data_IF_331678211094
#
_entry.id   IF_331678211094
#
_cell.length_a   1.000
_cell.length_b   1.000
_cell.length_c   1.000
_cell.angle_alpha   90.00
_cell.angle_beta   90.00
_cell.angle_gamma   90.00
#
_symmetry.space_group_name_H-M   'P 1'
#
loop_
_entity.id
_entity.type
_entity.pdbx_description
1 polymer ?
#
# COMPACT_ATOMS: atom_id res chain seq x y z
N UNK A 1 9.89 -2.81 -12.58
CA UNK A 1 8.55 -2.84 -11.66
C UNK A 1 6.98 -1.79 -12.24
N UNK A 2 6.11 -2.50 -12.66
CA UNK A 2 4.99 -1.26 -13.58
C UNK A 2 3.65 -1.75 -12.40
N UNK A 3 3.23 -0.46 -12.62
CA UNK A 3 1.69 -0.71 -12.05
C UNK A 3 0.69 -0.67 -13.17
N UNK A 4 -0.29 -1.41 -13.05
CA UNK A 4 -0.97 -1.55 -14.29
C UNK A 4 -2.43 -1.63 -13.61
N UNK A 5 -2.87 -0.89 -14.50
CA UNK A 5 -4.40 -0.56 -13.79
C UNK A 5 -5.10 -1.50 -15.09
N UNK A 6 -5.67 -2.94 -14.79
CA UNK A 6 -6.15 -3.73 -15.79
C UNK A 6 -7.44 -3.79 -15.39
N UNK A 7 -8.23 -2.87 -15.25
CA UNK A 7 -9.88 -2.94 -15.47
C UNK A 7 -10.67 -3.62 -14.10
N UNK A 8 -9.92 -4.04 -13.01
CA UNK A 8 -10.42 -4.72 -12.11
C UNK A 8 -11.02 -4.76 -10.76
N UNK A 9 -11.93 -4.09 -10.31
CA UNK A 9 -13.16 -3.79 -9.45
C UNK A 9 -12.00 -2.92 -8.06
N UNK A 10 -11.11 -2.01 -8.87
CA UNK A 10 -10.39 -0.91 -8.12
C UNK A 10 -8.81 -1.80 -7.47
N UNK A 11 -8.51 -3.09 -8.02
CA UNK A 11 -7.44 -3.06 -7.61
C UNK A 11 -6.34 -3.39 -9.03
N UNK A 12 -4.89 -2.92 -8.71
CA UNK A 12 -3.91 -2.89 -9.38
C UNK A 12 -3.10 -3.76 -9.76
N UNK A 13 -2.26 -4.34 -10.62
CA UNK A 13 -1.97 -5.10 -10.91
C UNK A 13 -0.12 -4.66 -10.62
N UNK A 14 0.36 -5.05 -9.73
CA UNK A 14 1.77 -4.68 -9.96
C UNK A 14 2.47 -6.01 -11.06
N UNK A 15 3.34 -5.37 -12.04
CA UNK A 15 4.16 -6.37 -12.95
C UNK A 15 5.33 -5.96 -12.77
N UNK A 16 6.03 -7.23 -12.84
CA UNK A 16 7.89 -7.89 -13.42
C UNK A 16 8.05 -7.61 -14.67
N UNK A 17 8.93 -7.49 -15.21
CA UNK A 17 9.85 -7.71 -16.65
C UNK A 17 9.47 -8.79 -17.55
N UNK A 18 8.97 -9.88 -16.39
CA UNK A 18 8.90 -11.50 -17.20
C UNK A 18 7.28 -11.12 -17.16
N UNK A 19 6.50 -10.20 -16.82
CA UNK A 19 4.97 -10.56 -16.81
C UNK A 19 4.22 -11.25 -15.65
N UNK A 20 5.11 -11.20 -14.75
CA UNK A 20 4.62 -12.27 -13.32
C UNK A 20 4.08 -10.91 -12.78
N UNK A 21 3.21 -10.87 -11.80
CA UNK A 21 2.10 -10.13 -11.20
C UNK A 21 1.47 -10.41 -10.11
N UNK A 22 1.00 -9.50 -9.37
CA UNK A 22 0.55 -9.79 -8.18
C UNK A 22 -0.39 -8.62 -7.95
N UNK A 23 -1.95 -8.65 -7.61
CA UNK A 23 -2.85 -7.95 -7.29
C UNK A 23 -2.81 -7.07 -5.99
N UNK A 24 -2.72 -5.67 -6.36
CA UNK A 24 -2.26 -4.87 -5.00
C UNK A 24 -3.72 -3.66 -4.62
N UNK A 25 -3.94 -3.53 -3.20
CA UNK A 25 -4.84 -2.91 -2.70
C UNK A 25 -4.01 -1.90 -1.67
N UNK A 26 -4.30 -0.23 -1.67
CA UNK A 26 -3.70 0.26 -0.42
C UNK A 26 -4.63 0.01 0.65
N UNK A 27 -4.44 -0.01 1.77
CA UNK A 27 -4.58 -0.31 3.61
C UNK A 27 -4.56 0.60 3.83
N UNK A 28 -5.29 1.22 4.48
CA UNK A 28 -5.42 2.03 6.07
C UNK A 28 -5.26 1.08 7.31
N UNK A 29 -4.50 0.94 8.01
CA UNK A 29 -4.81 -0.12 9.25
C UNK A 29 -4.87 1.02 10.51
N UNK A 30 -5.30 1.10 11.83
CA UNK A 30 -5.27 1.30 12.74
C UNK A 30 -4.64 0.10 13.86
N UNK A 31 -3.56 0.54 14.36
CA UNK A 31 -3.08 -0.28 15.64
C UNK A 31 -2.48 0.53 16.61
N UNK A 32 -3.71 0.08 17.41
CA UNK A 32 -3.71 1.16 18.50
C UNK A 32 -2.68 0.53 19.71
N UNK A 33 -2.45 -0.79 19.78
CA UNK A 33 -1.55 -1.06 20.96
C UNK A 33 -0.03 -0.39 20.68
N UNK A 34 0.33 -0.47 19.40
CA UNK A 34 1.54 0.52 18.95
C UNK A 34 1.85 2.24 18.28
N UNK A 35 0.48 2.91 18.88
CA UNK A 35 0.15 4.19 18.89
C UNK A 35 0.47 4.48 17.20
N UNK A 36 0.14 3.66 16.25
CA UNK A 36 0.37 4.21 14.61
C UNK A 36 -1.11 4.01 14.04
N UNK A 37 -1.36 5.05 13.03
CA UNK A 37 -2.09 3.85 11.87
C UNK A 37 -0.55 3.75 10.71
N UNK A 38 -0.97 2.27 10.16
CA UNK A 38 -0.53 2.01 9.05
C UNK A 38 -0.87 2.44 7.60
N UNK A 39 -0.37 2.76 6.59
CA UNK A 39 -0.44 2.52 5.45
C UNK A 39 -0.03 1.55 4.25
N UNK A 40 -0.42 0.65 3.94
CA UNK A 40 0.58 -0.36 3.24
C UNK A 40 0.07 -0.56 1.80
N UNK A 41 0.63 -0.91 0.81
CA UNK A 41 0.04 -1.53 -0.61
C UNK A 41 0.02 -3.35 0.10
N UNK A 42 -1.45 -3.83 0.61
CA UNK A 42 -1.61 -5.23 0.39
C UNK A 42 -1.43 -6.08 -1.13
N UNK A 43 -0.73 -6.86 -0.79
CA UNK A 43 -0.30 -7.94 -2.36
C UNK A 43 -1.99 -9.30 -1.70
N UNK A 44 -2.63 -9.37 -2.66
CA UNK A 44 -4.05 -10.50 -2.46
C UNK A 44 -2.70 -12.20 -3.51
N UNK A 45 -3.54 -11.85 -4.35
CA UNK A 45 -3.37 -12.79 -5.47
C UNK A 45 -2.85 -12.42 -7.01
N UNK A 46 -2.17 -13.21 -7.40
CA UNK A 46 -1.41 -13.34 -8.66
C UNK A 46 -1.12 -14.37 -9.52
N UNK A 47 -0.33 -14.05 -10.72
CA UNK A 47 0.14 -14.88 -11.34
C UNK A 47 1.79 -15.06 -11.66
N UNK A 48 2.28 -16.26 -11.98
CA UNK A 48 3.74 -16.25 -12.42
C UNK A 48 4.35 -17.47 -11.52
N UNK A 49 5.86 -17.31 -11.78
CA UNK A 49 6.56 -17.47 -10.55
C UNK A 49 6.81 -17.06 -9.39
N UNK A 50 6.38 -18.12 -8.40
CA UNK A 50 6.30 -18.10 -7.19
C UNK A 50 7.57 -17.27 -6.58
N UNK A 51 8.71 -17.61 -6.99
CA UNK A 51 10.07 -16.36 -6.37
C UNK A 51 10.04 -15.29 -6.89
N UNK A 52 9.34 -15.34 -8.40
CA UNK A 52 9.41 -13.57 -8.92
C UNK A 52 8.01 -12.83 -8.42
N UNK A 53 6.78 -13.35 -8.10
CA UNK A 53 6.00 -13.40 -7.27
C UNK A 53 6.43 -12.67 -5.82
N UNK A 54 7.16 -13.49 -5.07
CA UNK A 54 7.58 -12.93 -3.09
C UNK A 54 8.33 -11.88 -3.28
N UNK A 55 9.59 -11.71 -4.54
CA UNK A 55 10.32 -10.66 -4.90
C UNK A 55 9.13 -9.31 -5.38
N UNK A 56 8.30 -9.40 -5.46
CA UNK A 56 7.17 -8.08 -5.62
C UNK A 56 6.63 -7.88 -4.14
N UNK A 57 6.21 -8.84 -3.56
CA UNK A 57 5.77 -8.94 -2.30
C UNK A 57 6.94 -7.73 -1.49
N UNK A 58 8.12 -8.51 -1.24
CA UNK A 58 9.30 -7.86 -0.62
C UNK A 58 9.31 -6.64 -0.98
N UNK A 59 9.33 -5.83 -2.10
CA UNK A 59 9.20 -4.58 -2.78
C UNK A 59 8.65 -3.94 -2.38
N UNK A 60 7.27 -4.60 -1.84
CA UNK A 60 5.96 -3.92 -1.53
C UNK A 60 6.21 -3.32 -0.42
N UNK A 61 6.43 -4.34 0.73
CA UNK A 61 6.73 -4.05 1.73
C UNK A 61 7.67 -3.12 2.30
N UNK A 62 9.10 -2.87 1.27
CA UNK A 62 10.35 -1.86 1.50
C UNK A 62 10.09 -0.77 1.37
N UNK A 63 9.00 -0.42 -0.01
CA UNK A 63 8.54 1.05 -0.33
C UNK A 63 7.15 1.45 0.03
N UNK A 64 6.26 0.38 0.15
CA UNK A 64 5.07 0.89 0.40
C UNK A 64 4.42 0.75 1.24
N UNK A 65 5.04 0.32 2.36
CA UNK A 65 4.62 0.26 3.92
C UNK A 65 4.85 1.81 4.61
N UNK A 66 4.32 2.28 5.37
CA UNK A 66 4.90 3.45 6.69
C UNK A 66 3.47 3.52 7.36
N UNK A 67 4.25 3.99 8.97
CA UNK A 67 3.52 4.24 9.92
C UNK A 67 3.68 5.53 10.41
N UNK A 68 2.27 5.95 10.32
CA UNK A 68 2.06 7.30 10.88
C UNK A 68 1.58 7.18 12.77
N UNK A 69 2.59 7.79 13.57
CA UNK A 69 2.15 8.05 14.49
C UNK A 69 0.49 8.56 14.87
N UNK A 70 0.26 8.10 15.85
CA UNK A 70 -0.95 8.26 16.25
C UNK A 70 -1.58 7.87 17.79
N UNK A 71 -1.65 8.84 18.58
CA UNK A 71 -1.98 8.67 20.13
C UNK A 71 -4.00 8.42 19.75
N UNK A 72 -4.50 7.52 19.50
CA UNK A 72 -5.81 7.19 19.60
C UNK A 72 -7.06 7.69 20.64
N UNK A 73 -6.30 8.41 21.67
CA UNK A 73 -7.22 8.89 22.68
C UNK A 73 -7.24 9.99 22.35
N UNK A 74 -6.44 11.16 21.62
CA UNK A 74 -6.64 12.10 21.19
C UNK A 74 -7.29 12.41 19.76
N UNK A 75 -8.65 12.97 19.69
CA UNK A 75 -9.38 13.68 18.87
C UNK A 75 -8.40 14.03 17.14
N UNK A 76 -8.27 15.09 18.00
CA UNK A 76 -7.34 15.57 17.38
C UNK A 76 -5.84 15.00 16.38
N UNK A 77 -5.33 14.33 17.32
CA UNK A 77 -4.19 13.16 16.64
C UNK A 77 -4.72 12.47 15.68
N UNK A 78 -5.82 11.80 15.86
CA UNK A 78 -6.70 10.74 14.66
C UNK A 78 -6.91 11.40 13.64
N UNK A 79 -7.79 12.33 14.01
CA UNK A 79 -8.31 12.81 12.68
C UNK A 79 -6.96 13.42 11.99
N UNK A 80 -6.00 13.83 12.27
CA UNK A 80 -4.18 14.39 11.68
C UNK A 80 -4.34 12.88 11.46
N UNK A 81 -3.71 12.04 11.72
CA UNK A 81 -3.03 10.94 11.13
C UNK A 81 -3.49 10.18 10.51
N UNK A 82 -5.27 10.28 10.22
CA UNK A 82 -6.32 9.84 9.57
C UNK A 82 -6.04 10.55 8.15
N UNK A 83 -5.95 11.88 7.98
CA UNK A 83 -6.23 12.78 6.81
C UNK A 83 -4.62 12.56 6.38
N UNK A 84 -4.16 12.33 6.91
CA UNK A 84 -2.40 12.37 6.20
C UNK A 84 -2.46 10.60 5.32
N UNK A 85 -3.16 9.65 6.24
CA UNK A 85 -3.08 8.60 5.60
C UNK A 85 -4.03 8.03 4.40
N UNK A 86 -5.10 9.18 4.41
CA UNK A 86 -6.21 8.57 3.20
C UNK A 86 -5.06 10.01 2.43
N UNK A 87 -4.73 10.89 2.27
CA UNK A 87 -3.77 11.63 1.05
C UNK A 87 -2.61 10.83 0.53
N UNK A 88 -1.94 9.97 1.62
CA UNK A 88 -1.34 8.42 0.46
C UNK A 88 -1.84 8.00 0.08
N UNK A 89 -3.08 7.05 0.03
CA UNK A 89 -4.09 6.11 -0.54
C UNK A 89 -4.69 6.58 -1.46
N UNK A 90 -5.31 8.46 -1.10
CA UNK A 90 -5.82 8.70 -2.52
C UNK A 90 -4.54 9.14 -3.74
N UNK A 91 -3.16 9.47 -3.37
CA UNK A 91 -2.50 9.26 -3.90
C UNK A 91 -1.90 8.18 -4.80
N UNK A 92 -2.26 7.34 -4.56
CA UNK A 92 -1.72 6.05 -5.10
C UNK A 92 -3.39 5.69 -6.09
N UNK A 93 -4.25 5.72 -5.32
CA UNK A 93 -5.81 5.80 -6.10
C UNK A 93 -5.82 6.67 -7.60
N UNK A 94 -5.29 7.88 -7.54
CA UNK A 94 -5.32 8.72 -8.60
C UNK A 94 -3.86 8.55 -9.64
N UNK A 95 -3.51 7.45 -9.36
CA UNK A 95 -2.58 6.89 -10.24
C UNK A 95 -0.67 7.56 -10.12
N UNK A 96 -0.58 7.96 -9.21
CA UNK A 96 0.52 8.47 -8.37
C UNK A 96 1.32 7.46 -7.57
N UNK A 97 2.04 6.21 -8.33
CA UNK A 97 2.45 5.30 -7.71
C UNK A 97 3.90 5.56 -7.41
N UNK A 98 4.10 6.85 -6.99
CA UNK A 98 5.54 7.18 -5.85
C UNK A 98 5.61 6.66 -4.45
N UNK A 99 6.93 5.79 -3.92
CA UNK A 99 6.81 5.20 -2.36
C UNK A 99 6.10 6.28 -1.54
N UNK A 100 5.75 4.89 -0.78
CA UNK A 100 4.90 5.83 0.60
C UNK A 100 5.78 6.51 1.54
N UNK A 101 7.18 6.29 1.47
CA UNK A 101 8.15 7.02 2.36
C UNK A 101 8.80 8.01 1.44
N UNK A 102 8.29 8.43 0.02
CA UNK A 102 9.02 9.59 -1.07
C UNK A 102 7.78 10.86 -0.92
#
# INVERSE_FOLDING_TARGET
MKFDDLGTDGKLAVTDAAGNYEWVEARIEGIPSERRLRVELVASDGDGDEAARQALREHLSEHYVIDIPCDFRSEAELASATAKATAIQNRFLSGNYAPFSA
#
